data_IF_114784063046
#
_entry.id   IF_114784063046
#
_cell.length_a   1.000
_cell.length_b   1.000
_cell.length_c   1.000
_cell.angle_alpha   90.00
_cell.angle_beta   90.00
_cell.angle_gamma   90.00
#
_symmetry.space_group_name_H-M   'P 1'
#
loop_
_entity.id
_entity.type
_entity.pdbx_description
1 polymer ?
#
# COMPACT_ATOMS: atom_id res chain seq x y z
N UNK A 1 -27.98 9.73 16.93
CA UNK A 1 -27.28 9.21 15.53
C UNK A 1 -25.76 8.88 15.80
N UNK A 2 -25.68 7.75 15.08
CA UNK A 2 -24.35 6.30 15.95
C UNK A 2 -23.33 7.01 15.64
N UNK A 3 -22.30 7.23 16.45
CA UNK A 3 -20.82 7.27 16.24
C UNK A 3 -20.08 6.74 14.99
N UNK A 4 -19.46 7.63 14.65
CA UNK A 4 -18.40 7.25 13.67
C UNK A 4 -17.02 6.63 14.06
N UNK A 5 -17.14 5.38 13.78
CA UNK A 5 -16.22 4.58 14.17
C UNK A 5 -14.46 4.70 13.25
N UNK A 6 -13.65 5.35 13.74
CA UNK A 6 -12.64 5.75 13.22
C UNK A 6 -11.92 4.01 13.14
N UNK A 7 -11.97 3.49 12.21
CA UNK A 7 -11.23 2.30 11.81
C UNK A 7 -9.49 2.29 12.12
N UNK A 8 -9.37 2.01 12.93
CA UNK A 8 -7.79 2.13 13.52
C UNK A 8 -6.67 1.18 12.98
N UNK A 9 -5.54 1.52 12.41
CA UNK A 9 -4.81 0.37 12.06
C UNK A 9 -5.00 -0.60 12.12
N UNK A 10 -4.98 -0.83 13.61
CA UNK A 10 -4.99 -2.38 14.33
C UNK A 10 -6.44 -3.14 13.77
N UNK A 11 -7.54 -2.38 13.39
CA UNK A 11 -8.89 -3.23 12.80
C UNK A 11 -8.32 -3.31 11.86
N UNK A 12 -7.42 -2.68 10.91
CA UNK A 12 -6.93 -2.66 9.43
C UNK A 12 -5.92 -4.09 9.32
N UNK A 13 -5.19 -4.31 10.24
CA UNK A 13 -4.33 -5.44 10.53
C UNK A 13 -5.11 -6.71 10.93
N UNK A 14 -6.11 -6.66 11.66
CA UNK A 14 -7.00 -7.55 12.33
C UNK A 14 -7.82 -8.33 10.85
N UNK A 15 -8.07 -7.38 10.34
CA UNK A 15 -9.10 -7.97 9.27
C UNK A 15 -8.46 -8.56 7.91
N UNK A 16 -7.01 -8.23 7.71
CA UNK A 16 -5.75 -8.66 7.18
C UNK A 16 -5.92 -10.09 7.24
N UNK A 17 -5.70 -10.83 8.89
CA UNK A 17 -5.73 -11.90 9.24
C UNK A 17 -7.05 -12.81 9.50
N UNK A 18 -8.21 -12.52 9.04
CA UNK A 18 -9.94 -12.94 8.89
C UNK A 18 -9.43 -14.20 7.86
N UNK A 19 -9.77 -14.96 8.34
CA UNK A 19 -10.41 -16.17 7.51
C UNK A 19 -10.87 -16.24 6.13
N UNK A 20 -11.83 -14.97 5.96
CA UNK A 20 -12.25 -14.93 4.97
C UNK A 20 -11.62 -13.69 4.06
N UNK A 21 -10.95 -13.31 4.90
CA UNK A 21 -9.85 -12.71 3.84
C UNK A 21 -8.71 -13.08 3.23
N UNK A 22 -8.85 -12.70 2.01
CA UNK A 22 -8.07 -13.38 0.65
C UNK A 22 -7.64 -12.16 -0.40
N UNK A 23 -6.51 -12.40 -0.36
CA UNK A 23 -5.83 -11.50 -1.27
C UNK A 23 -6.62 -11.32 -3.15
N UNK A 24 -7.20 -12.84 -3.26
CA UNK A 24 -7.77 -13.41 -4.29
C UNK A 24 -8.88 -12.45 -5.09
N UNK A 25 -9.72 -12.55 -4.02
CA UNK A 25 -10.63 -11.03 -4.34
C UNK A 25 -10.15 -9.94 -4.28
N UNK A 26 -10.48 -9.60 -5.37
CA UNK A 26 -10.10 -7.87 -6.13
C UNK A 26 -10.43 -7.20 -5.49
N UNK A 27 -12.16 -6.96 -5.15
CA UNK A 27 -12.84 -6.26 -4.53
C UNK A 27 -12.19 -6.40 -2.94
N UNK A 28 -12.05 -7.19 -2.14
CA UNK A 28 -11.67 -6.90 -0.98
C UNK A 28 -10.44 -6.60 -0.90
N UNK A 29 -9.33 -6.75 -1.51
CA UNK A 29 -8.05 -6.34 -2.48
C UNK A 29 -8.27 -4.58 -1.89
N UNK A 30 -8.93 -4.22 -3.07
CA UNK A 30 -9.36 -3.32 -3.04
C UNK A 30 -9.99 -1.66 -2.33
N UNK A 31 -11.02 -2.93 -1.40
CA UNK A 31 -11.67 -2.26 0.05
C UNK A 31 -10.84 -2.23 1.20
N UNK A 32 -9.89 -3.28 1.36
CA UNK A 32 -8.94 -3.03 2.16
C UNK A 32 -7.98 -2.18 2.02
N UNK A 33 -6.59 -2.31 1.18
CA UNK A 33 -5.51 -1.95 0.75
C UNK A 33 -6.02 -0.02 0.22
N UNK A 34 -6.96 -0.05 -0.60
CA UNK A 34 -7.42 1.39 -0.99
C UNK A 34 -7.82 2.24 -0.04
N UNK A 35 -8.48 1.69 0.70
CA UNK A 35 -9.31 2.87 2.15
C UNK A 35 -8.06 2.98 2.62
N UNK A 36 -7.30 1.82 3.10
CA UNK A 36 -5.84 2.20 4.23
C UNK A 36 -4.85 3.18 3.43
N UNK A 37 -5.07 3.24 1.97
CA UNK A 37 -4.21 4.56 1.64
C UNK A 37 -4.64 5.86 1.72
N UNK A 38 -6.18 5.93 1.96
CA UNK A 38 -6.98 7.07 2.22
C UNK A 38 -6.86 7.59 3.65
N UNK A 39 -6.40 6.75 4.56
CA UNK A 39 -6.43 6.84 5.77
C UNK A 39 -4.75 7.34 6.22
N UNK A 40 -4.81 9.08 6.11
CA UNK A 40 -3.84 9.62 6.52
C UNK A 40 -3.24 9.39 7.59
N UNK A 41 -3.39 8.68 8.45
CA UNK A 41 -3.11 9.13 10.02
C UNK A 41 -2.44 6.97 10.02
N UNK A 42 -3.44 6.45 10.17
CA UNK A 42 -2.50 4.86 9.69
C UNK A 42 -1.32 5.00 8.47
N UNK A 43 -1.82 5.35 7.76
CA UNK A 43 -0.81 5.51 6.37
C UNK A 43 0.93 6.12 6.59
N UNK A 44 0.56 7.31 7.60
CA UNK A 44 1.84 8.10 7.91
C UNK A 44 1.89 7.92 8.75
N UNK A 45 1.91 7.20 9.40
CA UNK A 45 2.89 6.62 10.90
C UNK A 45 3.92 6.67 10.98
N UNK A 46 4.56 7.47 11.57
CA UNK A 46 6.08 8.31 11.78
C UNK A 46 7.47 6.60 11.77
N UNK A 47 7.05 5.57 12.11
CA UNK A 47 7.62 4.53 11.81
C UNK A 47 7.61 4.27 10.64
N UNK A 48 7.08 4.44 9.34
CA UNK A 48 6.75 3.88 8.15
C UNK A 48 5.71 2.45 8.22
N UNK A 49 5.54 2.18 9.37
CA UNK A 49 4.27 0.80 9.44
C UNK A 49 3.68 1.44 7.95
N UNK A 50 2.55 2.01 8.15
CA UNK A 50 1.86 1.89 7.07
C UNK A 50 2.05 2.28 5.70
N UNK A 51 3.35 2.70 5.34
CA UNK A 51 4.28 2.10 4.41
C UNK A 51 4.82 0.97 3.83
N UNK A 52 5.03 0.40 4.95
CA UNK A 52 5.67 -1.32 4.99
C UNK A 52 4.38 -2.33 4.33
N UNK A 53 3.32 -2.06 5.01
CA UNK A 53 1.96 -2.83 4.93
C UNK A 53 2.07 -2.53 3.62
N UNK A 54 1.44 -1.15 2.85
CA UNK A 54 1.08 -0.91 2.01
C UNK A 54 2.38 -1.99 0.50
N UNK A 55 3.37 -1.89 1.02
CA UNK A 55 3.90 -2.68 -0.15
C UNK A 55 3.88 -3.77 -0.31
N UNK A 56 3.77 -4.28 0.87
CA UNK A 56 3.76 -6.40 1.18
C UNK A 56 2.65 -6.41 0.61
N UNK A 57 1.46 -5.63 0.74
CA UNK A 57 0.14 -6.03 0.19
C UNK A 57 0.49 -5.48 -1.32
N UNK A 58 1.03 -5.02 -1.88
CA UNK A 58 1.17 -4.78 -3.67
C UNK A 58 1.85 -5.86 -3.82
N UNK A 59 2.97 -6.10 -3.23
CA UNK A 59 3.97 -7.08 -3.69
C UNK A 59 3.22 -8.74 -3.74
N UNK A 60 1.92 -9.03 -2.73
CA UNK A 60 1.05 -10.03 -2.70
C UNK A 60 0.01 -9.89 -4.03
N UNK A 61 -0.55 -8.67 -3.89
CA UNK A 61 -1.32 -8.51 -5.10
C UNK A 61 -1.06 -8.37 -6.40
N UNK A 62 0.54 -8.47 -6.63
CA UNK A 62 0.85 -7.93 -7.74
C UNK A 62 1.19 -9.87 -9.00
N UNK A 63 0.97 -10.80 -7.88
CA UNK A 63 1.17 -12.46 -8.47
C UNK A 63 0.03 -12.82 -8.43
N UNK A 64 -1.09 -11.85 -7.81
CA UNK A 64 -2.63 -12.14 -8.18
C UNK A 64 -3.11 -11.37 -9.48
N UNK A 65 -3.35 -10.30 -9.35
CA UNK A 65 -3.47 -8.90 -10.02
C UNK A 65 -2.58 -7.65 -10.25
N UNK A 66 -1.52 -7.99 -10.99
CA UNK A 66 -0.59 -7.06 -11.41
C UNK A 66 -1.28 -5.61 -12.00
N UNK A 67 -2.25 -5.40 -12.69
CA UNK A 67 -3.19 -4.41 -12.85
C UNK A 67 -3.72 -3.80 -11.54
N UNK A 68 -4.52 -3.95 -10.82
CA UNK A 68 -4.83 -3.54 -9.85
C UNK A 68 -3.90 -3.45 -8.34
N UNK A 69 -2.51 -4.10 -8.44
CA UNK A 69 -1.44 -3.61 -8.08
C UNK A 69 -0.57 -2.43 -8.33
N UNK A 70 -0.56 -2.17 -9.26
CA UNK A 70 -0.17 -0.50 -10.03
C UNK A 70 -1.11 0.50 -9.78
N UNK A 71 -2.54 0.04 -9.64
CA UNK A 71 -3.86 0.87 -9.61
C UNK A 71 -3.66 1.69 -8.22
N UNK A 72 -3.27 0.70 -6.85
CA UNK A 72 -3.08 1.04 -5.72
C UNK A 72 -1.75 1.55 -5.05
N UNK A 73 -0.60 1.46 -5.98
CA UNK A 73 0.75 1.65 -5.92
C UNK A 73 0.90 3.92 -4.99
N UNK A 74 -0.50 4.57 -6.39
CA UNK A 74 -0.02 5.96 -5.88
C UNK A 74 -0.14 6.37 -4.68
N UNK A 75 -0.62 6.10 -3.39
CA UNK A 75 -0.12 6.76 -2.41
C UNK A 75 1.79 7.00 -2.38
N UNK A 76 2.13 5.93 -2.19
CA UNK A 76 3.80 5.51 -1.95
C UNK A 76 4.31 7.32 -2.94
N UNK A 77 3.87 6.72 -4.24
CA UNK A 77 4.24 7.70 -5.49
C UNK A 77 4.24 9.16 -4.82
N UNK A 78 3.96 9.43 -4.00
CA UNK A 78 3.84 10.82 -3.48
C UNK A 78 4.82 12.00 -2.53
N UNK A 79 5.74 10.61 -2.13
CA UNK A 79 6.78 10.76 -1.53
C UNK A 79 7.31 12.20 -1.29
N UNK A 80 7.27 13.28 -2.46
CA UNK A 80 8.44 14.23 -3.05
C UNK A 80 7.19 15.45 -2.09
N UNK A 81 5.45 15.17 -1.53
CA UNK A 81 5.28 16.05 -1.23
C UNK A 81 5.26 15.90 0.44
N UNK A 82 6.08 15.04 0.82
CA UNK A 82 6.26 15.29 2.66
C UNK A 82 7.65 15.34 3.16
N UNK A 83 7.84 15.51 4.05
CA UNK A 83 9.04 15.79 5.03
C UNK A 83 10.54 14.43 4.77
N UNK A 84 11.13 15.36 4.82
CA UNK A 84 12.40 14.29 4.17
C UNK A 84 12.24 12.95 4.91
N UNK A 85 12.05 12.84 6.35
CA UNK A 85 11.95 11.54 7.24
C UNK A 85 10.71 10.50 6.48
N UNK A 86 9.67 11.12 6.11
CA UNK A 86 8.47 10.33 5.08
C UNK A 86 8.90 9.90 3.73
N UNK A 87 9.42 10.90 2.98
CA UNK A 87 9.72 10.79 1.83
C UNK A 87 10.98 9.60 2.04
N UNK A 88 11.59 9.58 2.68
CA UNK A 88 12.69 8.54 2.90
C UNK A 88 12.11 7.34 2.99
N UNK A 89 11.07 6.92 3.73
CA UNK A 89 10.62 5.50 4.10
C UNK A 89 9.84 5.21 3.27
N UNK A 90 9.20 6.75 2.59
CA UNK A 90 8.04 6.31 1.36
C UNK A 90 8.92 5.09 -0.12
N UNK A 91 10.24 6.29 -0.39
CA UNK A 91 10.97 5.82 -1.33
C UNK A 91 12.04 4.55 -1.25
N UNK A 92 12.42 4.27 0.16
CA UNK A 92 12.77 2.86 0.87
C UNK A 92 11.73 1.38 0.21
N UNK A 93 10.17 2.05 0.56
CA UNK A 93 9.22 1.18 0.23
C UNK A 93 9.14 0.57 -1.41
N UNK A 94 9.25 1.67 -1.86
CA UNK A 94 9.09 1.61 -4.10
C UNK A 94 10.57 1.11 -4.29
N UNK A 95 11.45 1.24 -3.56
CA UNK A 95 12.89 1.09 -4.23
C UNK A 95 12.91 -0.97 -3.43
N UNK A 96 12.21 -0.89 -2.93
CA UNK A 96 11.86 -2.36 -2.27
C UNK A 96 10.92 -3.12 -3.34
N UNK A 97 9.85 -2.93 -3.90
CA UNK A 97 8.94 -2.95 -4.41
C UNK A 97 9.70 -3.44 -5.85
N UNK A 98 10.21 -2.74 -6.44
CA UNK A 98 10.98 -2.57 -7.86
C UNK A 98 12.22 -3.88 -7.90
N UNK A 99 13.23 -4.07 -6.44
CA UNK A 99 13.90 -4.80 -6.68
C UNK A 99 13.20 -6.14 -5.92
N UNK A 100 12.12 -6.61 -5.91
CA UNK A 100 11.41 -7.90 -6.21
C UNK A 100 11.32 -8.94 -6.91
N UNK A 101 11.82 -10.38 -7.04
CA UNK A 101 12.20 -10.97 -8.06
C UNK A 101 10.86 -11.47 -8.65
N UNK A 102 10.89 -11.49 -9.78
CA UNK A 102 9.52 -11.82 -10.12
C UNK A 102 8.20 -10.86 -10.68
N UNK A 103 8.82 -9.76 -10.16
CA UNK A 103 7.87 -8.25 -10.12
C UNK A 103 7.02 -8.13 -11.67
N UNK A 104 5.99 -8.06 -11.64
CA UNK A 104 5.25 -7.75 -13.09
C UNK A 104 5.67 -6.25 -13.58
N UNK A 105 5.72 -6.62 -14.97
CA UNK A 105 5.88 -5.28 -15.61
C UNK A 105 4.93 -3.92 -15.48
N UNK A 106 3.65 -4.24 -14.56
CA UNK A 106 2.85 -3.39 -14.36
C UNK A 106 3.10 -2.49 -13.25
N UNK A 107 3.27 -2.97 -12.32
CA UNK A 107 3.61 -2.94 -10.88
C UNK A 107 5.30 -2.29 -11.12
N UNK A 108 6.02 -2.85 -11.60
CA UNK A 108 7.51 -2.24 -12.17
C UNK A 108 7.47 -0.48 -12.51
N UNK A 109 6.71 -0.44 -13.94
CA UNK A 109 6.46 0.85 -14.65
C UNK A 109 5.92 1.45 -13.60
N UNK A 110 5.00 1.26 -13.07
CA UNK A 110 4.31 1.96 -12.19
C UNK A 110 5.44 2.30 -10.71
N UNK A 111 5.79 2.04 -9.81
CA UNK A 111 6.60 1.85 -9.37
C UNK A 111 8.19 2.74 -9.44
N UNK A 112 8.59 2.58 -10.99
CA UNK A 112 9.67 3.01 -11.67
C UNK A 112 9.41 4.38 -11.76
N UNK A 113 8.50 4.67 -12.46
CA UNK A 113 7.93 6.10 -12.51
C UNK A 113 7.76 7.49 -11.63
N UNK A 114 7.17 6.57 -10.38
CA UNK A 114 7.17 7.28 -8.85
C UNK A 114 8.28 7.42 -7.99
N UNK A 115 9.18 6.69 -8.86
CA UNK A 115 10.88 7.04 -8.28
C UNK A 115 11.50 7.96 -9.48
N UNK A 116 11.00 7.96 -10.67
CA UNK A 116 11.97 9.08 -11.36
C UNK A 116 11.29 10.45 -11.63
N UNK A 117 10.43 10.75 -11.30
CA UNK A 117 9.80 12.38 -10.79
C UNK A 117 8.04 12.35 -11.45
#
# INVERSE_FOLDING_TARGET
VKSGCSASAATVAALAEHPDFTLANPNRARSLVGAFGVNQRAFNRPDGAGYRFLADQLIALDRLNPQTAAKLLPPLGRWRRFDEDRAALMREQLERIVAQPGLSKDLFEQASKSLDG
#
